data_IF_846323219135
#
_entry.id   IF_846323219135
#
_cell.length_a   1.000
_cell.length_b   1.000
_cell.length_c   1.000
_cell.angle_alpha   90.00
_cell.angle_beta   90.00
_cell.angle_gamma   90.00
#
_symmetry.space_group_name_H-M   'P 1'
#
loop_
_entity.id
_entity.type
_entity.pdbx_description
1 polymer ?
#
# COMPACT_ATOMS: atom_id res chain seq x y z
N UNK A 1 4.96 -26.56 -14.11
CA UNK A 1 5.39 -25.21 -14.72
C UNK A 1 5.20 -25.63 -15.91
N UNK A 2 4.30 -25.20 -16.97
CA UNK A 2 3.76 -25.05 -18.46
C UNK A 2 5.23 -24.75 -19.63
N UNK A 3 5.12 -25.05 -20.50
CA UNK A 3 6.00 -24.90 -21.22
C UNK A 3 6.40 -23.47 -21.60
N UNK A 4 7.36 -22.97 -21.54
CA UNK A 4 7.57 -21.62 -22.09
C UNK A 4 7.08 -20.45 -23.07
N UNK A 5 6.93 -21.77 -23.84
CA UNK A 5 5.83 -20.80 -24.68
C UNK A 5 4.46 -20.35 -24.15
N UNK A 6 4.00 -20.88 -23.51
CA UNK A 6 2.63 -20.77 -22.80
C UNK A 6 2.51 -19.70 -22.27
N UNK A 7 3.38 -18.88 -21.58
CA UNK A 7 3.42 -17.57 -21.16
C UNK A 7 2.48 -17.35 -20.01
N UNK A 8 1.84 -16.70 -19.82
CA UNK A 8 0.68 -16.32 -18.75
C UNK A 8 0.31 -17.48 -18.01
N UNK A 9 0.03 -18.48 -19.40
CA UNK A 9 -1.05 -19.39 -18.98
C UNK A 9 -0.60 -21.10 -18.45
N UNK A 10 1.32 -20.42 -18.73
CA UNK A 10 1.89 -21.92 -18.41
C UNK A 10 2.42 -21.49 -16.16
N UNK A 11 1.89 -21.02 -15.86
CA UNK A 11 2.04 -19.86 -14.63
C UNK A 11 0.79 -20.93 -13.64
N UNK A 12 1.35 -21.32 -12.67
CA UNK A 12 0.63 -22.55 -11.65
C UNK A 12 0.91 -22.01 -10.67
N UNK A 13 -0.20 -21.88 -9.09
CA UNK A 13 0.16 -21.38 -7.97
C UNK A 13 0.52 -22.72 -6.83
N UNK A 14 1.05 -22.29 -6.59
CA UNK A 14 1.64 -23.05 -5.29
C UNK A 14 1.63 -22.92 -3.47
N UNK A 15 1.31 -23.77 -2.87
CA UNK A 15 1.67 -23.62 -1.00
C UNK A 15 2.94 -24.34 -0.88
N UNK A 16 4.00 -23.63 -0.53
CA UNK A 16 5.31 -24.39 -0.24
C UNK A 16 5.35 -24.04 0.98
N UNK A 17 5.10 -25.12 2.49
CA UNK A 17 5.41 -24.73 3.46
C UNK A 17 6.63 -24.82 3.97
N UNK A 18 7.09 -24.08 4.89
CA UNK A 18 8.48 -23.95 6.10
C UNK A 18 8.92 -25.26 6.13
N UNK A 19 7.62 -25.73 7.31
CA UNK A 19 7.84 -27.13 7.12
C UNK A 19 6.91 -28.09 6.66
N UNK A 20 7.10 -29.33 6.34
CA UNK A 20 5.82 -30.11 6.11
C UNK A 20 4.86 -30.33 6.73
N UNK A 21 4.10 -30.22 6.41
CA UNK A 21 3.01 -30.92 7.15
C UNK A 21 1.81 -32.06 7.07
N UNK A 22 1.78 -32.27 8.37
CA UNK A 22 0.94 -34.18 8.11
C UNK A 22 -0.25 -33.68 8.11
N UNK A 23 -1.23 -34.93 7.60
CA UNK A 23 -2.45 -35.10 7.41
C UNK A 23 -3.46 -34.59 8.76
N UNK A 24 -2.62 -34.74 9.85
CA UNK A 24 -3.10 -34.18 11.37
C UNK A 24 -2.68 -32.72 11.52
N UNK A 25 -2.09 -31.82 10.36
CA UNK A 25 -1.89 -30.57 10.59
C UNK A 25 -0.55 -30.46 11.23
N UNK A 26 -0.14 -31.17 12.00
CA UNK A 26 1.41 -31.27 12.94
C UNK A 26 2.96 -31.07 11.92
N UNK A 27 3.51 -30.13 12.21
CA UNK A 27 4.90 -30.01 11.82
C UNK A 27 5.58 -31.20 11.73
N UNK A 28 5.85 -31.31 10.80
CA UNK A 28 6.88 -32.35 10.19
C UNK A 28 8.68 -32.12 9.97
N UNK A 29 9.29 -32.45 9.25
CA UNK A 29 10.37 -32.23 8.72
C UNK A 29 11.07 -30.77 8.26
N UNK A 30 11.96 -29.65 8.11
CA UNK A 30 11.77 -28.85 7.21
C UNK A 30 11.99 -28.72 5.87
N UNK A 31 11.09 -28.02 5.23
CA UNK A 31 10.97 -28.20 4.15
C UNK A 31 11.76 -26.81 3.52
N UNK A 32 12.65 -27.37 2.06
CA UNK A 32 13.94 -26.95 1.29
C UNK A 32 13.30 -25.24 1.19
N UNK A 33 13.03 -24.41 1.77
CA UNK A 33 13.30 -23.23 1.85
C UNK A 33 13.82 -22.05 2.54
N UNK A 34 14.46 -21.59 2.21
CA UNK A 34 15.51 -20.83 2.63
C UNK A 34 15.47 -19.25 2.89
N UNK A 35 15.85 -18.04 3.66
CA UNK A 35 16.18 -16.89 3.27
C UNK A 35 17.38 -16.79 2.53
N UNK A 36 17.84 -16.05 1.56
CA UNK A 36 18.90 -16.14 1.06
C UNK A 36 19.69 -14.61 1.12
N UNK A 37 18.42 -13.38 1.52
CA UNK A 37 18.63 -12.36 1.86
C UNK A 37 17.13 -11.39 2.22
N UNK A 38 18.22 -10.27 2.84
CA UNK A 38 17.13 -9.33 3.34
C UNK A 38 16.86 -8.36 2.65
N UNK A 39 15.99 -7.11 2.09
CA UNK A 39 16.39 -6.28 1.20
C UNK A 39 16.28 -4.80 2.16
N UNK A 40 17.35 -3.82 1.87
CA UNK A 40 16.98 -2.49 2.44
C UNK A 40 16.22 -1.68 1.62
N UNK A 41 14.71 -1.64 2.76
CA UNK A 41 14.26 -0.42 2.20
C UNK A 41 14.40 0.84 2.66
N UNK A 42 13.64 1.34 1.39
CA UNK A 42 13.26 3.10 1.98
C UNK A 42 12.24 3.30 3.21
N UNK A 43 11.03 2.99 3.13
CA UNK A 43 10.03 2.55 3.87
C UNK A 43 9.68 1.46 4.60
N UNK A 44 8.69 1.56 5.49
CA UNK A 44 7.73 0.57 5.77
C UNK A 44 8.98 -0.49 6.07
N UNK A 45 10.05 -0.28 7.17
CA UNK A 45 11.33 -0.88 7.45
C UNK A 45 10.85 -1.86 8.82
N UNK A 46 10.17 -1.79 9.54
CA UNK A 46 8.76 -2.61 10.09
C UNK A 46 8.61 -4.02 9.49
N UNK A 47 8.38 -4.00 8.38
CA UNK A 47 7.75 -5.11 7.75
C UNK A 47 9.38 -5.82 6.88
N UNK A 48 9.10 -7.09 7.01
CA UNK A 48 10.62 -8.01 6.67
C UNK A 48 10.23 -8.15 4.48
N UNK A 49 11.41 -7.65 3.87
CA UNK A 49 10.63 -8.27 2.85
C UNK A 49 12.12 -9.27 2.15
N UNK A 50 11.99 -10.32 2.01
CA UNK A 50 13.04 -11.40 1.91
C UNK A 50 13.09 -11.83 0.30
N UNK A 51 14.35 -12.46 0.38
CA UNK A 51 14.48 -13.18 -0.75
C UNK A 51 14.69 -14.75 -0.81
N UNK A 52 13.68 -15.53 -0.74
CA UNK A 52 13.47 -16.79 -0.61
C UNK A 52 14.47 -17.81 -1.92
N UNK A 53 14.26 -18.79 -1.24
CA UNK A 53 15.00 -19.95 -2.23
C UNK A 53 14.62 -20.93 -1.68
N UNK A 54 14.59 -21.81 -3.61
CA UNK A 54 13.37 -22.78 -2.88
C UNK A 54 14.19 -24.01 -3.71
N UNK A 55 14.55 -25.17 -3.32
CA UNK A 55 15.19 -26.32 -3.48
C UNK A 55 16.55 -26.47 -3.93
N UNK A 56 17.73 -25.48 -3.12
CA UNK A 56 19.28 -25.60 -3.40
C UNK A 56 19.66 -27.09 -2.74
N UNK A 57 18.90 -27.66 -1.76
CA UNK A 57 19.57 -28.68 -1.21
C UNK A 57 19.96 -28.50 0.13
N UNK A 58 20.07 -27.61 0.84
CA UNK A 58 20.04 -27.46 1.71
C UNK A 58 19.58 -28.08 2.99
N UNK A 59 18.14 -28.65 2.65
CA UNK A 59 17.20 -29.73 3.50
C UNK A 59 16.75 -30.29 2.49
N UNK A 60 16.45 -31.48 2.58
CA UNK A 60 16.19 -32.55 2.18
C UNK A 60 14.92 -33.06 2.46
N UNK A 61 13.56 -32.90 2.77
CA UNK A 61 11.87 -33.27 2.96
C UNK A 61 11.88 -34.49 2.10
N UNK A 62 11.26 -35.27 2.81
CA UNK A 62 11.50 -36.47 2.56
C UNK A 62 12.86 -37.81 1.86
N UNK A 63 14.15 -36.82 2.18
CA UNK A 63 15.37 -37.30 1.93
C UNK A 63 15.68 -37.18 0.28
N UNK A 64 15.15 -36.11 -0.64
CA UNK A 64 14.99 -35.86 -1.71
C UNK A 64 15.67 -34.54 -1.94
N UNK A 65 16.25 -34.03 -2.72
CA UNK A 65 16.69 -32.28 -3.06
C UNK A 65 15.58 -31.85 -3.65
N UNK A 66 14.86 -30.49 -3.05
CA UNK A 66 14.07 -29.66 -3.87
C UNK A 66 13.06 -29.55 -2.26
N UNK A 67 12.46 -28.52 -3.35
CA UNK A 67 11.08 -28.06 -1.88
C UNK A 67 9.85 -28.92 -2.43
N UNK A 68 9.48 -29.43 -1.22
CA UNK A 68 7.72 -29.84 -1.41
C UNK A 68 6.87 -28.97 -1.35
N UNK A 69 5.78 -28.80 -2.32
CA UNK A 69 4.55 -27.64 -2.58
C UNK A 69 3.59 -28.69 -3.33
N UNK A 70 2.47 -28.02 -2.49
CA UNK A 70 0.97 -28.94 -3.39
C UNK A 70 0.51 -27.64 -4.58
N UNK A 71 0.07 -27.68 -5.28
CA UNK A 71 -0.89 -27.00 -6.44
C UNK A 71 -1.93 -26.34 -5.71
N UNK A 72 -2.67 -24.77 -6.07
CA UNK A 72 -4.07 -24.56 -5.69
C UNK A 72 -4.36 -25.00 -7.14
N UNK A 73 -5.44 -25.38 -7.21
CA UNK A 73 -6.34 -25.60 -7.74
C UNK A 73 -5.72 -26.40 -9.37
N UNK A 74 -5.69 -26.06 -10.16
CA UNK A 74 -5.62 -26.42 -11.69
C UNK A 74 -4.06 -25.42 -12.25
N UNK A 75 -3.57 -26.84 -13.05
CA UNK A 75 -2.03 -26.36 -13.78
C UNK A 75 -2.58 -25.11 -14.53
N UNK A 76 -1.67 -24.02 -14.98
CA UNK A 76 -1.85 -23.24 -15.90
C UNK A 76 -2.72 -22.01 -15.12
N UNK A 77 -3.65 -22.55 -14.46
CA UNK A 77 -4.47 -21.35 -13.82
C UNK A 77 -4.26 -20.25 -12.35
N UNK A 78 -2.96 -20.53 -12.33
CA UNK A 78 -2.12 -19.61 -11.13
C UNK A 78 -2.69 -18.29 -11.35
N UNK A 79 -1.95 -17.46 -12.26
CA UNK A 79 -2.29 -16.19 -12.14
C UNK A 79 -4.03 -15.74 -12.15
N UNK A 80 -4.84 -16.34 -12.57
CA UNK A 80 -6.37 -15.91 -12.47
C UNK A 80 -6.76 -16.33 -10.87
N UNK A 81 -6.19 -17.28 -10.03
CA UNK A 81 -6.09 -17.51 -8.31
C UNK A 81 -5.83 -16.73 -8.34
N UNK A 82 -4.21 -16.06 -8.18
CA UNK A 82 -4.14 -14.86 -8.00
C UNK A 82 -4.28 -13.29 -7.82
N UNK A 83 -5.31 -13.19 -9.20
CA UNK A 83 -5.91 -11.85 -9.61
C UNK A 83 -7.00 -12.02 -8.27
N UNK A 84 -7.72 -13.31 -7.86
CA UNK A 84 -8.66 -13.19 -6.87
C UNK A 84 -8.17 -12.25 -5.82
N UNK A 85 -7.01 -12.28 -5.16
CA UNK A 85 -6.44 -11.45 -4.21
C UNK A 85 -6.45 -10.79 -4.43
N UNK A 86 -5.45 -10.23 -5.89
CA UNK A 86 -5.06 -9.13 -6.22
C UNK A 86 -6.18 -8.04 -5.41
N UNK A 87 -6.83 -8.51 -6.31
CA UNK A 87 -8.13 -7.11 -6.59
C UNK A 87 -8.80 -6.34 -5.61
N UNK A 88 -8.47 -7.29 -4.00
CA UNK A 88 -8.77 -6.27 -2.82
C UNK A 88 -7.87 -5.97 -2.14
N UNK A 89 -6.79 -6.79 -2.45
CA UNK A 89 -5.15 -5.94 -1.91
C UNK A 89 -4.79 -4.47 -2.70
N UNK A 90 -5.62 -4.47 -4.15
CA UNK A 90 -5.34 -3.57 -4.49
C UNK A 90 -6.23 -2.19 -4.12
N UNK A 91 -7.64 -2.50 -2.98
CA UNK A 91 -8.19 -1.95 -2.34
C UNK A 91 -7.41 -1.47 -0.88
N UNK A 92 -6.79 -2.26 -0.74
CA UNK A 92 -6.07 -1.98 1.02
C UNK A 92 -5.08 -1.19 0.62
N UNK A 93 -4.31 -1.57 -0.68
CA UNK A 93 -3.00 -0.41 -0.84
C UNK A 93 -3.24 1.18 -0.76
N UNK A 94 -4.67 1.44 -1.70
CA UNK A 94 -5.13 2.21 -1.89
C UNK A 94 -5.87 2.78 -0.20
N UNK A 95 -6.41 2.24 0.49
CA UNK A 95 -6.60 2.34 1.64
C UNK A 95 -5.35 2.80 2.64
N UNK A 96 -4.44 2.27 2.74
CA UNK A 96 -3.30 2.03 3.11
C UNK A 96 -2.36 3.56 2.87
N UNK A 97 -2.33 3.67 1.51
CA UNK A 97 -2.07 5.37 1.48
C UNK A 97 -2.90 6.26 1.37
N UNK A 98 -4.21 6.01 1.96
CA UNK A 98 -4.64 6.92 2.66
C UNK A 98 -4.80 7.11 3.88
N UNK A 99 -4.80 6.24 4.72
CA UNK A 99 -4.14 6.63 6.14
C UNK A 99 -2.80 7.04 6.41
N UNK A 100 -1.84 6.70 5.55
CA UNK A 100 -0.59 7.45 5.67
C UNK A 100 -0.61 8.94 5.23
N UNK A 101 -1.36 9.83 4.17
CA UNK A 101 -1.82 10.42 4.12
C UNK A 101 -2.30 11.64 4.59
N UNK A 102 -3.82 10.79 5.13
CA UNK A 102 -4.41 11.99 6.09
C UNK A 102 -3.68 11.79 7.78
N UNK A 103 -2.65 11.00 7.77
CA UNK A 103 -2.09 11.43 9.14
C UNK A 103 -0.56 12.52 9.11
N UNK A 104 -0.43 12.64 7.75
CA UNK A 104 0.77 13.59 7.10
C UNK A 104 -0.28 15.22 7.50
N UNK A 105 -1.75 15.38 7.02
CA UNK A 105 -2.58 16.08 6.96
C UNK A 105 -2.76 16.33 8.03
N UNK A 106 -3.20 15.41 9.42
CA UNK A 106 -3.23 16.21 10.51
C UNK A 106 -2.29 16.54 11.37
N UNK A 107 -1.08 15.74 11.04
CA UNK A 107 0.36 16.73 11.66
C UNK A 107 0.31 18.02 11.54
N UNK A 108 -0.14 18.27 9.92
CA UNK A 108 0.65 19.49 9.58
C UNK A 108 -0.36 20.92 9.53
N UNK A 109 -1.56 20.25 10.13
CA UNK A 109 -2.37 21.18 10.60
C UNK A 109 -2.62 21.58 11.87
N UNK A 110 -1.95 20.57 13.09
CA UNK A 110 -1.39 20.78 14.04
C UNK A 110 0.11 21.91 14.41
N UNK A 111 0.93 21.36 13.35
CA UNK A 111 1.81 22.21 13.32
C UNK A 111 2.01 23.56 13.06
N UNK A 112 0.85 23.59 11.70
CA UNK A 112 0.33 25.03 11.50
C UNK A 112 -0.08 26.28 12.17
N UNK A 113 -0.56 25.24 13.29
CA UNK A 113 -1.50 25.94 14.24
C UNK A 113 -0.49 26.80 15.16
N UNK A 114 0.26 25.79 15.72
CA UNK A 114 1.04 26.41 16.58
C UNK A 114 2.82 27.33 16.69
N UNK A 115 3.12 26.66 15.06
CA UNK A 115 4.37 27.06 14.69
C UNK A 115 3.88 28.73 14.13
N UNK A 116 5.08 29.39 14.88
CA UNK A 116 5.10 31.10 14.70
C UNK A 116 5.84 31.28 13.61
N UNK A 117 5.77 32.22 12.88
CA UNK A 117 6.51 32.84 11.70
C UNK A 117 6.19 33.30 10.95
N UNK A 118 7.00 34.22 11.00
CA UNK A 118 6.57 35.52 9.31
C UNK A 118 5.67 36.56 10.22
N UNK A 119 5.13 37.23 8.62
CA UNK A 119 3.92 38.48 9.77
C UNK A 119 2.75 38.01 8.30
N UNK A 120 1.72 38.75 8.90
CA UNK A 120 0.31 38.59 8.12
C UNK A 120 1.07 39.67 6.42
N UNK A 121 0.44 39.06 5.29
CA UNK A 121 0.43 40.05 3.80
C UNK A 121 0.02 41.39 4.78
N UNK A 122 0.77 42.19 3.91
CA UNK A 122 0.66 43.80 4.09
C UNK A 122 0.74 44.32 5.22
N UNK A 123 1.25 43.69 6.61
CA UNK A 123 1.71 44.28 7.52
C UNK A 123 2.93 44.53 7.57
N UNK A 124 4.13 45.46 7.57
CA UNK A 124 5.43 45.80 6.51
C UNK A 124 5.84 46.38 8.09
N UNK A 125 5.33 46.54 9.83
CA UNK A 125 5.61 47.05 10.89
C UNK A 125 6.57 46.11 11.36
N UNK A 126 7.62 46.45 11.62
CA UNK A 126 8.61 45.34 12.48
C UNK A 126 8.34 44.85 13.58
N UNK A 127 7.71 45.52 14.59
CA UNK A 127 7.45 45.23 16.03
C UNK A 127 6.43 44.23 15.70
N UNK A 128 5.62 44.50 14.91
CA UNK A 128 4.81 42.89 14.79
C UNK A 128 5.25 41.92 15.31
N UNK A 129 4.36 41.33 15.85
CA UNK A 129 4.41 39.72 16.56
C UNK A 129 4.73 38.58 15.44
N UNK A 130 5.15 37.84 15.12
CA UNK A 130 4.57 36.36 14.32
C UNK A 130 3.70 35.78 14.62
N UNK A 131 3.18 35.21 13.30
CA UNK A 131 1.67 34.80 13.56
C UNK A 131 1.91 33.39 13.27
N UNK A 132 1.10 32.01 13.81
CA UNK A 132 0.55 31.14 13.30
C UNK A 132 0.75 30.73 11.47
N UNK A 133 1.75 29.90 11.35
CA UNK A 133 1.98 29.80 9.96
C UNK A 133 0.53 29.61 8.65
N UNK A 134 -0.31 28.91 9.88
CA UNK A 134 -1.41 28.72 8.82
C UNK A 134 -2.36 29.90 8.74
N UNK A 135 -2.12 31.27 9.24
CA UNK A 135 -2.02 32.44 8.21
C UNK A 135 -2.01 32.94 7.12
N UNK A 136 -0.93 31.64 6.52
CA UNK A 136 -0.15 32.31 5.27
C UNK A 136 -0.90 31.40 4.02
N UNK A 137 -1.33 32.09 3.20
CA UNK A 137 -2.07 32.26 2.36
C UNK A 137 -1.29 30.83 1.62
N UNK A 138 -0.02 30.82 1.59
CA UNK A 138 0.46 29.41 0.78
C UNK A 138 0.43 28.15 1.50
N UNK A 139 0.77 27.94 2.70
CA UNK A 139 0.53 27.15 3.58
C UNK A 139 -0.82 26.82 3.92
N UNK A 140 -2.15 27.74 3.76
CA UNK A 140 -3.41 27.33 3.19
C UNK A 140 -3.23 26.35 2.60
N UNK A 141 -3.14 26.64 1.06
CA UNK A 141 -3.21 26.12 -0.10
C UNK A 141 -2.38 24.96 0.21
N UNK A 142 -1.60 24.74 0.69
CA UNK A 142 -0.84 23.26 0.77
C UNK A 142 -1.97 22.25 1.71
N UNK A 143 -2.05 22.84 3.21
CA UNK A 143 -2.90 22.46 3.88
C UNK A 143 -4.30 21.97 3.26
N UNK A 144 -4.99 22.56 2.43
CA UNK A 144 -6.08 22.35 1.51
C UNK A 144 -6.48 21.44 0.44
N UNK A 145 -5.05 21.89 -0.42
CA UNK A 145 -4.82 20.37 -0.90
C UNK A 145 -4.66 19.24 -0.43
N UNK A 146 -3.77 19.20 0.26
CA UNK A 146 -3.78 17.70 1.58
C UNK A 146 -4.95 17.05 1.66
N UNK A 147 -5.99 18.26 2.09
CA UNK A 147 -7.09 18.02 2.54
C UNK A 147 -8.29 17.07 1.47
N UNK A 148 -8.22 17.90 0.28
CA UNK A 148 -8.68 17.67 -0.64
C UNK A 148 -8.12 16.08 -1.04
N UNK A 149 -7.30 16.07 -1.27
CA UNK A 149 -6.27 14.11 -1.56
C UNK A 149 -6.56 13.15 -0.57
N UNK A 150 -6.73 13.57 0.83
CA UNK A 150 -6.70 12.66 1.94
C UNK A 150 -8.27 12.25 1.99
N UNK A 151 -9.52 13.39 1.94
CA UNK A 151 -10.89 13.30 2.10
C UNK A 151 -11.48 12.43 0.87
N UNK A 152 -11.26 12.77 -0.37
CA UNK A 152 -11.70 12.46 -1.63
C UNK A 152 -10.93 10.84 -1.80
N UNK A 153 -10.02 10.56 -1.87
CA UNK A 153 -9.19 9.34 -1.60
C UNK A 153 -10.11 8.21 -0.50
N UNK A 154 -10.08 8.85 0.50
CA UNK A 154 -10.63 8.03 1.54
C UNK A 154 -12.86 7.65 1.10
N UNK A 155 -13.20 8.73 0.53
CA UNK A 155 -14.55 8.61 -0.07
C UNK A 155 -14.47 7.39 -1.36
N UNK A 156 -13.68 7.40 -2.15
CA UNK A 156 -13.40 6.74 -2.76
C UNK A 156 -13.31 5.49 -2.51
N UNK A 157 -11.58 5.01 -1.22
CA UNK A 157 -12.04 3.48 -0.76
C UNK A 157 -13.60 3.57 -0.22
N UNK A 158 -13.80 4.01 0.35
CA UNK A 158 -15.72 3.04 0.99
C UNK A 158 -15.98 2.89 0.15
N UNK A 159 -16.65 4.09 -0.76
CA UNK A 159 -17.24 3.34 -2.63
C UNK A 159 -16.77 1.93 -2.40
N UNK A 160 -15.93 1.92 -2.94
CA UNK A 160 -15.34 0.70 -3.71
C UNK A 160 -15.41 -0.42 -2.78
N UNK A 161 -15.10 -0.16 -1.41
CA UNK A 161 -15.24 -1.50 -0.33
C UNK A 161 -17.03 -1.71 -0.54
N UNK A 162 -17.39 -0.80 -0.34
CA UNK A 162 -19.24 -0.88 0.06
C UNK A 162 -19.67 -1.84 -1.87
N UNK A 163 -19.05 -1.52 -2.91
CA UNK A 163 -19.00 -2.44 -4.07
C UNK A 163 -18.68 -3.82 -4.22
N UNK A 164 -17.55 -3.59 -2.63
CA UNK A 164 -16.96 -5.36 -2.60
C UNK A 164 -18.29 -5.85 -1.42
N UNK A 165 -18.78 -5.44 -0.80
CA UNK A 165 -20.22 -5.88 -0.10
C UNK A 165 -21.43 -6.23 -1.41
N UNK A 166 -21.45 -5.15 -1.90
CA UNK A 166 -22.59 -5.33 -2.87
C UNK A 166 -23.28 -6.20 -3.93
N UNK A 167 -21.94 -6.68 -4.48
CA UNK A 167 -20.99 -7.55 -5.47
C UNK A 167 -21.97 -8.79 -5.00
N UNK A 168 -21.83 -9.44 -3.39
CA UNK A 168 -22.04 -10.59 -2.96
C UNK A 168 -23.40 -10.70 -1.95
N UNK A 169 -24.19 -9.20 -2.16
CA UNK A 169 -24.61 -9.40 -1.03
C UNK A 169 -26.27 -8.62 -1.00
N UNK A 170 -25.91 -7.77 -2.09
CA UNK A 170 -27.15 -6.95 -3.20
C UNK A 170 -28.64 -8.37 -3.64
N UNK A 171 -29.56 -7.55 -3.36
CA UNK A 171 -30.81 -8.55 -3.18
C UNK A 171 -30.93 -9.16 -4.24
N UNK A 172 -30.93 -8.78 -5.52
CA UNK A 172 -31.03 -9.55 -7.16
C UNK A 172 -29.66 -9.89 -7.87
N UNK A 173 -29.56 -10.51 -8.37
CA UNK A 173 -28.06 -10.55 -9.52
C UNK A 173 -27.78 -9.61 -10.78
N UNK A 174 -28.90 -9.23 -11.09
CA UNK A 174 -28.57 -7.88 -11.89
C UNK A 174 -27.50 -6.73 -11.07
N UNK A 175 -28.09 -6.66 -9.97
CA UNK A 175 -27.25 -5.40 -8.90
C UNK A 175 -26.03 -6.08 -8.38
N UNK A 176 -26.16 -7.45 -8.27
CA UNK A 176 -24.45 -7.72 -8.00
C UNK A 176 -23.69 -7.59 -9.46
N UNK A 177 -24.29 -8.14 -10.42
CA UNK A 177 -23.75 -7.95 -11.33
C UNK A 177 -23.17 -6.41 -12.08
N UNK A 178 -23.92 -5.82 -11.85
CA UNK A 178 -23.49 -3.96 -11.91
C UNK A 178 -22.72 -3.66 -10.65
N UNK A 179 -22.96 -4.29 -9.57
CA UNK A 179 -21.55 -3.80 -8.26
C UNK A 179 -20.35 -4.52 -8.98
N UNK A 180 -20.10 -5.28 -9.70
CA UNK A 180 -18.83 -6.52 -9.99
C UNK A 180 -18.45 -5.92 -10.92
N UNK A 181 -19.28 -5.02 -12.38
CA UNK A 181 -18.34 -4.37 -13.48
C UNK A 181 -18.05 -2.81 -12.96
N UNK A 182 -18.87 -2.63 -12.12
CA UNK A 182 -18.31 -1.09 -11.64
C UNK A 182 -17.36 -1.53 -10.78
N UNK A 183 -16.88 -2.45 -10.10
CA UNK A 183 -15.75 -2.16 -9.11
C UNK A 183 -14.56 -2.71 -9.92
N UNK A 184 -14.62 -3.89 -10.75
CA UNK A 184 -13.85 -3.59 -11.75
C UNK A 184 -12.83 -2.52 -12.65
N UNK A 185 -13.82 -1.96 -12.88
CA UNK A 185 -13.68 -0.45 -13.53
C UNK A 185 -12.91 0.64 -12.23
N UNK A 186 -13.29 0.14 -11.52
CA UNK A 186 -12.83 1.31 -9.89
C UNK A 186 -11.35 0.92 -9.61
N UNK A 187 -11.29 -0.60 -9.56
CA UNK A 187 -10.09 -1.11 -8.81
C UNK A 187 -8.73 -0.17 -8.82
N UNK A 188 -8.71 -0.33 -10.24
CA UNK A 188 -7.47 0.24 -10.93
C UNK A 188 -7.25 1.82 -10.23
N UNK A 189 -8.47 2.45 -10.32
CA UNK A 189 -8.36 3.95 -9.79
C UNK A 189 -8.27 4.00 -8.45
N UNK A 190 -9.18 2.86 -7.72
CA UNK A 190 -9.05 3.10 -6.08
C UNK A 190 -7.20 2.62 -5.67
N UNK A 191 -6.26 2.39 -6.33
CA UNK A 191 -5.21 1.88 -6.15
C UNK A 191 -4.29 3.23 -6.42
N UNK A 192 -4.38 3.65 -7.79
CA UNK A 192 -3.42 4.55 -8.26
C UNK A 192 -3.59 5.84 -7.73
N UNK A 193 -4.99 6.21 -7.90
CA UNK A 193 -5.36 7.57 -7.54
C UNK A 193 -4.86 8.09 -5.96
N UNK A 194 -5.15 7.12 -5.05
CA UNK A 194 -5.22 7.44 -3.57
C UNK A 194 -3.07 6.99 -3.16
N UNK A 195 -2.45 6.33 -3.97
CA UNK A 195 -1.16 6.05 -4.06
C UNK A 195 -0.52 7.06 -4.80
N UNK A 196 -0.77 7.74 -5.61
CA UNK A 196 0.14 9.13 -6.17
C UNK A 196 -0.43 10.26 -5.56
N UNK A 197 -2.12 10.77 -5.03
CA UNK A 197 -2.27 12.11 -4.89
C UNK A 197 -1.98 12.58 -3.00
N UNK A 198 -2.55 10.79 -2.42
CA UNK A 198 -1.86 10.86 -0.96
C UNK A 198 -0.24 10.77 -0.30
N UNK A 199 0.46 10.49 -1.47
CA UNK A 199 2.00 10.50 -1.46
C UNK A 199 2.19 12.24 -1.65
N UNK A 200 1.40 12.84 -2.53
CA UNK A 200 1.64 14.02 -2.74
C UNK A 200 1.42 14.82 -1.42
N UNK A 201 0.33 14.15 -0.82
CA UNK A 201 -0.22 15.18 0.31
C UNK A 201 0.72 14.82 1.63
N UNK A 202 1.58 13.84 1.66
CA UNK A 202 2.97 13.36 2.28
C UNK A 202 4.05 14.24 2.13
N UNK A 203 4.31 14.73 0.81
CA UNK A 203 5.30 15.89 0.36
C UNK A 203 4.76 17.09 0.74
N UNK A 204 3.92 17.31 0.33
CA UNK A 204 3.33 18.83 1.24
C UNK A 204 3.45 19.00 2.77
N UNK A 205 3.47 17.91 3.40
CA UNK A 205 3.39 17.77 4.89
C UNK A 205 4.59 17.66 5.05
N UNK A 206 5.68 17.49 4.44
CA UNK A 206 7.25 17.57 5.00
C UNK A 206 7.09 19.20 4.73
N UNK A 207 6.75 19.69 3.50
CA UNK A 207 6.63 21.02 2.80
C UNK A 207 6.45 21.99 4.19
N UNK A 208 5.27 22.01 5.01
CA UNK A 208 4.81 22.59 5.70
C UNK A 208 5.51 22.68 7.09
N UNK A 209 6.02 21.41 7.37
CA UNK A 209 6.87 21.56 8.54
C UNK A 209 8.42 22.15 8.08
N UNK A 210 8.68 22.48 6.78
CA UNK A 210 10.19 23.25 6.73
C UNK A 210 11.24 21.91 7.02
N UNK A 211 12.09 23.03 7.39
CA UNK A 211 13.25 22.31 7.52
C UNK A 211 13.38 21.24 8.63
N UNK A 212 12.21 21.41 9.76
CA UNK A 212 11.90 20.44 10.48
C UNK A 212 11.27 19.22 10.40
N UNK A 213 10.36 19.23 9.01
CA UNK A 213 9.94 17.71 7.89
C UNK A 213 10.85 16.67 7.32
N UNK A 214 12.10 17.17 7.28
CA UNK A 214 13.04 16.68 6.86
C UNK A 214 14.09 15.98 7.74
N UNK A 215 13.64 16.19 9.36
CA UNK A 215 13.93 15.21 10.90
C UNK A 215 13.41 14.53 11.32
N UNK A 216 14.37 13.30 11.43
CA UNK A 216 13.35 12.51 12.01
C UNK A 216 12.74 12.40 13.46
N UNK A 217 12.82 14.01 14.22
CA UNK A 217 12.11 13.99 14.72
C UNK A 217 10.61 14.99 14.47
N UNK A 218 10.18 14.89 13.66
CA UNK A 218 8.81 14.42 13.00
C UNK A 218 8.58 13.76 12.18
N UNK A 219 7.12 13.08 12.12
CA UNK A 219 6.97 11.61 11.56
C UNK A 219 6.64 11.94 10.08
N UNK A 220 6.71 13.28 9.61
CA UNK A 220 6.10 13.20 8.34
C UNK A 220 7.05 12.96 7.44
N UNK A 221 8.12 12.95 7.62
CA UNK A 221 9.21 12.01 6.47
C UNK A 221 9.06 10.70 6.59
N UNK A 222 8.54 9.73 7.74
CA UNK A 222 8.65 8.91 8.04
C UNK A 222 7.44 8.25 6.66
N UNK A 223 6.37 8.96 6.91
CA UNK A 223 5.31 8.97 6.68
C UNK A 223 5.26 8.88 4.58
N UNK A 224 6.35 9.61 4.53
CA UNK A 224 6.41 10.10 3.10
C UNK A 224 6.72 8.68 2.17
N UNK A 225 7.91 8.62 3.14
CA UNK A 225 9.01 7.15 2.52
C UNK A 225 8.35 6.07 2.60
N UNK A 226 7.69 5.62 3.93
CA UNK A 226 6.10 4.61 3.64
C UNK A 226 5.27 4.83 2.38
N UNK A 227 4.57 5.94 2.07
CA UNK A 227 3.62 6.22 1.10
C UNK A 227 4.51 6.02 -0.12
N UNK A 228 5.53 6.16 -0.39
CA UNK A 228 6.11 5.86 -1.70
C UNK A 228 6.51 4.50 -2.38
N UNK A 229 6.28 3.72 -1.87
CA UNK A 229 6.21 2.21 -2.22
C UNK A 229 4.58 1.89 -3.10
N UNK A 230 3.79 2.57 -2.31
CA UNK A 230 2.31 2.47 -2.88
C UNK A 230 1.77 2.59 -4.66
N UNK A 231 2.73 3.69 -4.83
CA UNK A 231 2.78 3.98 -6.42
C UNK A 231 3.44 2.48 -7.51
N UNK A 232 4.13 1.77 -6.24
CA UNK A 232 4.92 0.95 -6.99
C UNK A 232 4.27 -0.70 -7.21
N UNK A 233 4.06 -1.36 -5.57
CA UNK A 233 3.43 -2.62 -5.41
C UNK A 233 2.14 -2.80 -5.94
N UNK A 234 2.01 -4.30 -6.17
CA UNK A 234 0.49 -4.07 -6.35
C UNK A 234 0.10 -3.51 -7.66
N UNK A 235 0.63 -3.98 -8.56
CA UNK A 235 0.43 -3.46 -9.72
C UNK A 235 0.92 -1.63 -9.85
N UNK A 236 1.90 -1.77 -10.63
CA UNK A 236 2.81 -0.35 -10.81
C UNK A 236 1.90 0.82 -11.20
N UNK A 237 1.84 2.28 -10.46
CA UNK A 237 0.82 3.55 -11.68
C UNK A 237 2.04 3.64 -12.86
N UNK A 238 1.15 3.75 -13.90
CA UNK A 238 1.62 4.03 -15.02
C UNK A 238 1.80 3.14 -16.45
#
# INVERSE_FOLDING_TARGET
TGAPEEGVKGQSLFIVPKYVVDDSGRLGERNDVVVAGLNHKMGYRGTTNTVLSFGEGRYRPAGQAGALGEIIGREGHGLAYMFHMMNEARIAVGAGAVALGYTGYLRSVAYARTRTQGRPLGNKQPDHPPVPIIRHPDVRRMLLTQKACVEGGLALVLYASRLVDERQTAPTEEERSAAALLLDVLTPIVKAWPAQWCLHANDLAIQVHGAYGYTRDYPVEQLYRDNRLNPIHEGTNG
#
